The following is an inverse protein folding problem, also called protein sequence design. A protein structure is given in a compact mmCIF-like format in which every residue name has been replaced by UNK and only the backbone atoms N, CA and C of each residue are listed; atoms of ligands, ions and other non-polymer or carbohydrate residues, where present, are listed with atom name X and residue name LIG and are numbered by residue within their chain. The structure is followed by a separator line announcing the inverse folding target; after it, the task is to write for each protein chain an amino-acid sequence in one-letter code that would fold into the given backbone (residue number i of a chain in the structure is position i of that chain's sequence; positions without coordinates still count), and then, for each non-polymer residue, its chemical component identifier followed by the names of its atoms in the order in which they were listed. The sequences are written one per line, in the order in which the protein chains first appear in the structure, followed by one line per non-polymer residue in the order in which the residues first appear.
data_IF_302702357519
#
_entry.id   IF_302702357519
#
_cell.length_a   1.000
_cell.length_b   1.000
_cell.length_c   1.000
_cell.angle_alpha   90.00
_cell.angle_beta   90.00
_cell.angle_gamma   90.00
#
_symmetry.space_group_name_H-M   'P 1'
#
loop_
_entity.id
_entity.type
_entity.pdbx_description
1 polymer ?
#
# COMPACT_ATOMS: atom_id res chain seq x y z
N UNK A 1 -20.47 2.69 9.58
CA UNK A 1 -19.58 2.48 10.75
C UNK A 1 -18.25 4.07 9.96
N UNK A 2 -17.74 4.75 10.80
CA UNK A 2 -16.98 5.56 10.49
C UNK A 2 -15.21 4.70 10.79
N UNK A 3 -15.10 4.19 8.95
CA UNK A 3 -14.18 3.65 8.60
C UNK A 3 -12.59 4.75 9.17
N UNK A 4 -11.82 4.62 9.98
CA UNK A 4 -10.98 5.10 9.94
C UNK A 4 -10.25 5.32 8.66
N UNK A 5 -9.87 6.17 7.66
CA UNK A 5 -9.37 5.96 6.53
C UNK A 5 -8.01 7.26 6.69
N UNK A 6 -6.67 6.06 6.77
CA UNK A 6 -5.63 6.60 7.11
C UNK A 6 -5.30 7.64 5.68
N UNK A 7 -4.77 9.02 5.50
CA UNK A 7 -4.60 9.25 4.11
C UNK A 7 -3.09 8.75 3.62
N UNK A 8 -2.21 8.59 4.42
CA UNK A 8 -0.86 7.96 4.03
C UNK A 8 -1.33 6.63 3.38
N UNK A 9 -2.04 5.48 3.55
CA UNK A 9 -2.53 4.40 3.21
C UNK A 9 -3.81 4.38 2.24
N UNK A 10 -4.30 5.22 1.42
CA UNK A 10 -5.18 5.90 1.07
C UNK A 10 -4.09 6.27 -0.44
N UNK A 11 -2.71 7.09 -0.14
CA UNK A 11 -1.60 7.86 -1.01
C UNK A 11 -0.64 6.30 -1.26
N UNK A 12 -0.47 4.82 -0.15
CA UNK A 12 0.14 3.47 -0.93
C UNK A 12 -0.95 3.28 -1.63
N UNK A 13 -2.13 3.46 -1.64
CA UNK A 13 -3.62 2.50 -2.52
C UNK A 13 -3.49 3.07 -3.61
N UNK A 14 -2.73 4.16 -4.13
CA UNK A 14 -3.31 5.00 -5.42
C UNK A 14 -1.78 5.04 -6.10
N UNK A 15 -0.23 4.88 -4.98
CA UNK A 15 0.56 5.29 -6.26
C UNK A 15 1.42 4.01 -5.92
N UNK A 16 0.93 2.67 -5.35
CA UNK A 16 1.98 1.69 -5.00
C UNK A 16 3.06 1.07 -6.51
N UNK A 17 2.73 1.58 -7.63
CA UNK A 17 3.62 1.64 -8.37
C UNK A 17 4.37 2.57 -8.55
N UNK A 18 4.72 3.53 -7.81
CA UNK A 18 5.70 4.23 -7.68
C UNK A 18 6.23 4.35 -6.73
N UNK A 19 8.04 5.20 -6.75
CA UNK A 19 8.37 5.02 -5.81
C UNK A 19 8.22 5.37 -4.54
N UNK A 20 7.93 5.58 -3.50
CA UNK A 20 7.56 5.95 -2.01
C UNK A 20 8.25 6.10 -0.97
N UNK A 21 8.00 7.18 -0.60
CA UNK A 21 9.26 8.08 -0.12
C UNK A 21 8.01 7.89 1.93
N UNK A 22 8.97 7.11 2.44
CA UNK A 22 8.35 7.14 4.23
C UNK A 22 8.55 8.67 4.28
N UNK A 23 9.21 9.46 4.32
CA UNK A 23 9.06 10.57 4.69
C UNK A 23 7.65 11.52 4.31
N UNK A 24 7.74 10.99 2.83
CA UNK A 24 6.34 11.50 2.54
C UNK A 24 5.15 11.42 3.03
N UNK A 25 4.91 9.80 3.68
CA UNK A 25 3.89 9.05 3.89
C UNK A 25 4.07 9.88 5.16
N UNK A 26 4.97 10.15 6.10
CA UNK A 26 4.90 10.76 7.42
C UNK A 26 4.30 12.22 7.36
N UNK A 27 4.72 12.96 6.11
CA UNK A 27 3.99 14.14 6.43
C UNK A 27 2.95 14.40 5.88
N UNK A 28 2.31 13.00 5.10
CA UNK A 28 0.73 13.44 4.70
C UNK A 28 0.53 13.02 6.44
N UNK A 29 0.36 12.54 7.54
CA UNK A 29 -0.13 11.91 8.65
C UNK A 29 0.30 13.48 9.66
N UNK A 30 1.10 14.40 9.39
CA UNK A 30 1.52 15.53 10.55
C UNK A 30 2.40 15.03 11.16
N UNK A 31 3.14 13.55 11.26
CA UNK A 31 4.18 12.85 11.52
C UNK A 31 5.80 13.25 11.51
N UNK A 32 6.87 12.99 12.13
CA UNK A 32 7.99 12.52 11.77
C UNK A 32 8.10 10.91 11.49
N UNK A 33 9.11 10.55 10.88
CA UNK A 33 9.48 9.33 10.02
C UNK A 33 9.61 8.35 10.83
N UNK A 34 10.17 8.69 12.11
CA UNK A 34 10.04 7.21 13.33
C UNK A 34 8.73 6.95 13.77
N UNK A 35 7.85 7.85 14.38
CA UNK A 35 6.96 8.17 14.85
C UNK A 35 6.00 7.38 13.90
N UNK A 36 5.65 7.78 12.90
CA UNK A 36 5.08 7.24 11.46
C UNK A 36 5.22 5.59 11.09
N UNK A 37 5.99 5.04 11.45
CA UNK A 37 6.78 3.62 11.62
C UNK A 37 6.07 3.03 12.14
N UNK A 38 6.05 3.73 14.05
CA UNK A 38 5.45 2.96 14.99
C UNK A 38 4.29 3.05 15.06
N UNK A 39 3.51 4.03 14.33
CA UNK A 39 2.47 4.63 14.73
C UNK A 39 1.28 3.19 13.25
N UNK A 40 1.89 3.54 12.04
CA UNK A 40 1.49 2.80 11.18
C UNK A 40 1.37 1.00 11.39
N UNK A 41 2.87 0.44 11.73
CA UNK A 41 2.67 -0.69 12.52
C UNK A 41 1.28 -0.95 13.64
N UNK A 42 1.78 0.28 14.20
CA UNK A 42 0.30 -0.38 15.20
C UNK A 42 -1.04 0.04 15.07
N UNK A 43 -1.44 0.40 13.90
CA UNK A 43 -3.13 0.43 13.26
C UNK A 43 -2.63 -0.76 12.17
N UNK A 44 -1.75 -0.67 11.73
CA UNK A 44 -1.63 -1.71 9.91
C UNK A 44 -1.08 -2.96 10.88
N UNK A 45 -0.45 -3.53 11.97
CA UNK A 45 0.09 -5.00 12.14
C UNK A 45 1.43 -5.13 11.41
N UNK A 46 1.33 -4.04 10.50
CA UNK A 46 2.74 -4.35 9.30
C UNK A 46 3.69 -2.70 9.36
N UNK A 47 4.78 -2.91 8.88
CA UNK A 47 5.48 -2.01 8.36
C UNK A 47 4.78 -1.26 7.22
N UNK A 48 5.40 0.23 6.81
CA UNK A 48 4.57 0.82 5.33
C UNK A 48 4.86 0.05 4.11
N UNK A 49 6.70 -0.46 4.62
CA UNK A 49 7.44 -0.63 3.84
C UNK A 49 6.66 -2.40 3.12
N UNK A 50 6.67 -3.52 4.43
CA UNK A 50 5.69 -4.63 3.77
C UNK A 50 4.57 -4.34 3.55
N UNK A 51 3.34 -3.53 4.01
CA UNK A 51 2.61 -2.98 3.43
C UNK A 51 2.49 -2.73 1.55
N UNK A 52 3.37 -1.80 1.70
CA UNK A 52 3.42 -1.88 0.07
C UNK A 52 4.28 -3.16 -0.57
N UNK A 53 5.33 -3.73 -0.38
CA UNK A 53 5.51 -5.17 -0.74
C UNK A 53 4.02 -6.12 -1.34
N UNK A 54 3.44 -5.61 -0.42
CA UNK A 54 2.61 -7.06 -0.20
C UNK A 54 1.22 -6.71 -1.18
N UNK A 55 1.34 -5.52 -1.21
CA UNK A 55 -0.35 -4.62 -2.60
C UNK A 55 0.51 -5.24 -3.53
N UNK A 56 1.61 -4.74 -3.92
CA UNK A 56 2.55 -4.73 -5.03
C UNK A 56 2.44 -6.21 -5.40
N UNK A 57 2.66 -7.10 -5.01
CA UNK A 57 2.31 -8.86 -5.05
C UNK A 57 0.95 -8.84 -5.07
N UNK A 58 -0.43 -8.78 -4.35
CA UNK A 58 -0.99 -8.80 -4.84
C UNK A 58 -1.62 -8.52 -5.37
N UNK A 59 -1.28 -7.24 -6.17
CA UNK A 59 -1.77 -6.48 -7.68
C UNK A 59 -1.73 -7.18 -9.20
N UNK A 60 0.05 -7.83 -8.60
CA UNK A 60 0.76 -8.60 -9.60
C UNK A 60 -0.22 -9.78 -9.74
N UNK A 61 -0.31 -10.87 -8.89
CA UNK A 61 -1.04 -11.78 -9.25
C UNK A 61 -2.25 -11.68 -9.84
N UNK A 62 -2.98 -10.59 -9.47
CA UNK A 62 -4.00 -10.18 -9.69
C UNK A 62 -4.74 -9.96 -11.18
N UNK A 63 -3.50 -9.01 -12.00
CA UNK A 63 -3.38 -8.78 -12.68
C UNK A 63 -3.37 -9.87 -13.91
N UNK A 64 -2.33 -11.24 -13.14
CA UNK A 64 -1.73 -12.66 -13.81
C UNK A 64 -3.08 -13.51 -14.25
N UNK A 65 -3.80 -13.55 -12.78
CA UNK A 65 -5.09 -13.88 -12.94
C UNK A 65 -6.31 -13.71 -14.23
N UNK A 66 -5.84 -12.09 -14.23
CA UNK A 66 -7.46 -11.86 -15.10
C UNK A 66 -6.63 -11.71 -16.84
N UNK A 67 -5.58 -12.54 -17.14
CA UNK A 67 -5.00 -12.60 -18.16
C UNK A 67 -5.23 -14.37 -18.13
N UNK A 68 -5.47 -15.13 -17.42
CA UNK A 68 -5.95 -16.81 -18.07
C UNK A 68 -7.22 -16.50 -18.74
N UNK A 69 -8.04 -15.84 -19.44
CA UNK A 69 -9.06 -15.85 -19.86
C UNK A 69 -8.85 -15.18 -21.28
N UNK A 70 -7.50 -15.00 -21.95
CA UNK A 70 -6.90 -14.97 -23.24
C UNK A 70 -6.19 -15.85 -23.81
N UNK A 71 -5.94 -16.87 -23.52
CA UNK A 71 -5.20 -18.17 -23.82
C UNK A 71 -5.98 -19.23 -23.82
N UNK A 72 -6.81 -18.76 -24.54
CA UNK A 72 -8.09 -20.13 -24.62
C UNK A 72 -8.54 -19.61 -26.17
N UNK A 73 -8.46 -18.82 -27.26
CA UNK A 73 -9.19 -19.11 -28.42
C UNK A 73 -8.15 -19.07 -29.74
N UNK A 74 -8.27 -20.31 -30.30
CA UNK A 74 -7.48 -20.49 -31.64
C UNK A 74 -5.44 -20.74 -31.85
#
# INVERSE_FOLDING_TARGET
MCEKKFASVEYINEHYMNDIDLKNLAQIEHYNMNYYTEWFKNNMGVSPIECLQKLRIDKKILDQNNSRNILNKC
#
